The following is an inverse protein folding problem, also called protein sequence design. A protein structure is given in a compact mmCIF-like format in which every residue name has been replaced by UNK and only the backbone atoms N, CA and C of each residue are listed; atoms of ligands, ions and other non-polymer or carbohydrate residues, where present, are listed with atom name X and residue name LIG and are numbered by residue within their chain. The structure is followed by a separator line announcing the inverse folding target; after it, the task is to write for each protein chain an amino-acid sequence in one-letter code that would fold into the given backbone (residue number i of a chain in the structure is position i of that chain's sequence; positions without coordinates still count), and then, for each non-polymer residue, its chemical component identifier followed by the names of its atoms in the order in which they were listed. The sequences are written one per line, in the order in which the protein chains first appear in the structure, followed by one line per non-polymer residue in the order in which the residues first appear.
data_IF_433774249291
#
_entry.id   IF_433774249291
#
_cell.length_a   1.000
_cell.length_b   1.000
_cell.length_c   1.000
_cell.angle_alpha   90.00
_cell.angle_beta   90.00
_cell.angle_gamma   90.00
#
_symmetry.space_group_name_H-M   'P 1'
#
loop_
_entity.id
_entity.type
_entity.pdbx_description
1 polymer ?
#
# COMPACT_ATOMS: atom_id res chain seq x y z
N UNK A 1 -7.17 -40.16 -17.98
CA UNK A 1 -8.21 -39.69 -18.11
C UNK A 1 -8.26 -38.53 -18.77
N UNK A 2 -7.50 -38.49 -20.04
CA UNK A 2 -7.07 -37.73 -20.85
C UNK A 2 -7.81 -37.84 -21.85
N UNK A 3 -8.58 -36.82 -22.71
CA UNK A 3 -9.17 -36.64 -23.92
C UNK A 3 -11.02 -35.56 -23.35
N UNK A 4 -11.04 -34.73 -22.85
CA UNK A 4 -11.76 -33.80 -22.72
C UNK A 4 -11.62 -31.94 -22.59
N UNK A 5 -11.07 -31.35 -22.80
CA UNK A 5 -11.14 -30.20 -22.83
C UNK A 5 -10.02 -29.58 -24.70
N UNK A 6 -10.58 -30.31 -25.64
CA UNK A 6 -10.16 -29.61 -26.80
C UNK A 6 -11.68 -29.60 -27.93
N UNK A 7 -12.30 -28.56 -27.61
CA UNK A 7 -13.65 -27.74 -28.49
C UNK A 7 -14.47 -26.91 -28.23
N UNK A 8 -13.53 -25.69 -27.92
CA UNK A 8 -14.67 -24.43 -27.46
C UNK A 8 -13.84 -23.21 -28.30
N UNK A 9 -13.31 -23.70 -29.55
CA UNK A 9 -12.54 -22.07 -30.02
C UNK A 9 -13.07 -22.75 -31.53
N UNK A 10 -13.81 -22.19 -31.88
CA UNK A 10 -14.14 -22.42 -33.24
C UNK A 10 -15.34 -21.98 -33.72
N UNK A 11 -15.37 -21.13 -34.80
CA UNK A 11 -17.23 -20.23 -35.40
C UNK A 11 -17.63 -19.26 -34.72
N UNK A 12 -17.37 -17.73 -35.00
CA UNK A 12 -17.84 -17.25 -35.75
C UNK A 12 -17.02 -15.39 -34.98
N UNK A 13 -16.39 -15.37 -36.32
CA UNK A 13 -16.16 -14.06 -36.32
C UNK A 13 -16.86 -12.69 -37.12
N UNK A 14 -16.96 -12.07 -37.06
CA UNK A 14 -18.05 -10.72 -37.80
C UNK A 14 -19.01 -9.82 -37.54
N UNK A 15 -19.13 -9.15 -36.79
CA UNK A 15 -19.49 -7.37 -37.13
C UNK A 15 -19.74 -6.50 -35.93
N UNK A 16 -18.34 -5.31 -36.76
CA UNK A 16 -18.09 -4.43 -36.55
C UNK A 16 -18.85 -3.40 -35.45
N UNK A 17 -18.62 -2.58 -34.11
CA UNK A 17 -18.49 -1.57 -33.70
C UNK A 17 -17.52 -0.94 -32.47
N UNK A 18 -16.40 -0.15 -33.13
CA UNK A 18 -15.62 0.82 -32.45
C UNK A 18 -15.73 1.37 -30.72
N UNK A 19 -14.41 1.14 -30.80
CA UNK A 19 -13.94 2.23 -29.35
C UNK A 19 -13.16 1.68 -27.84
N UNK A 20 -11.90 2.23 -27.95
CA UNK A 20 -11.10 2.05 -26.52
C UNK A 20 -10.28 0.62 -26.51
N UNK A 21 -9.14 1.01 -25.84
CA UNK A 21 -8.09 0.59 -26.49
C UNK A 21 -8.22 -1.05 -26.05
N UNK A 22 -7.09 -1.94 -26.45
CA UNK A 22 -6.98 -3.37 -26.59
C UNK A 22 -5.93 -3.59 -25.21
N UNK A 23 -6.19 -4.68 -24.74
CA UNK A 23 -5.56 -4.80 -22.94
C UNK A 23 -4.33 -5.40 -23.61
N UNK A 24 -3.32 -4.68 -22.83
CA UNK A 24 -1.91 -5.36 -23.11
C UNK A 24 -1.46 -7.23 -22.79
N UNK A 25 -1.31 -7.47 -23.85
CA UNK A 25 -1.37 -8.78 -24.14
C UNK A 25 0.36 -9.27 -22.64
N UNK A 26 0.99 -8.58 -22.31
CA UNK A 26 2.15 -9.00 -21.56
C UNK A 26 1.53 -8.75 -20.48
N UNK A 27 0.68 -8.21 -20.33
CA UNK A 27 -0.12 -7.70 -18.93
C UNK A 27 -1.18 -8.85 -18.27
N UNK A 28 -1.79 -9.42 -19.60
CA UNK A 28 -2.51 -10.73 -19.23
C UNK A 28 -1.60 -11.91 -19.10
N UNK A 29 -0.40 -11.50 -19.37
CA UNK A 29 0.94 -12.68 -19.20
C UNK A 29 1.07 -12.33 -17.60
N UNK A 30 1.36 -11.41 -17.07
CA UNK A 30 1.71 -11.39 -15.48
C UNK A 30 0.49 -11.44 -14.28
N UNK A 31 -0.73 -10.93 -15.11
CA UNK A 31 -2.02 -11.41 -14.05
C UNK A 31 -2.30 -12.71 -14.58
N UNK A 32 -2.10 -13.61 -15.32
CA UNK A 32 -1.65 -15.11 -15.23
C UNK A 32 -0.93 -15.69 -14.43
N UNK A 33 0.22 -15.11 -14.28
CA UNK A 33 1.32 -15.59 -13.77
C UNK A 33 1.30 -15.30 -12.03
N UNK A 34 0.66 -14.39 -11.98
CA UNK A 34 -0.17 -14.10 -10.20
C UNK A 34 -1.42 -14.77 -10.10
N UNK A 35 -1.91 -15.46 -11.15
CA UNK A 35 -3.03 -15.98 -11.01
C UNK A 35 -2.64 -17.71 -10.69
N UNK A 36 -1.85 -17.72 -11.49
CA UNK A 36 -0.97 -19.36 -11.71
C UNK A 36 -0.20 -19.43 -10.42
N UNK A 37 0.30 -18.23 -9.75
CA UNK A 37 1.26 -18.79 -8.74
C UNK A 37 -0.21 -18.56 -7.20
N UNK A 38 -1.16 -18.11 -7.47
CA UNK A 38 -2.49 -18.55 -6.32
C UNK A 38 -3.05 -19.99 -6.55
N UNK A 39 -2.57 -20.35 -7.98
CA UNK A 39 -3.14 -21.78 -8.36
C UNK A 39 -2.75 -22.85 -7.94
N UNK A 40 -1.57 -22.66 -7.52
CA UNK A 40 -0.09 -23.94 -7.42
C UNK A 40 0.20 -23.82 -5.84
N UNK A 41 -1.12 -23.91 -5.04
CA UNK A 41 -1.01 -24.85 -4.03
C UNK A 41 -0.91 -25.91 -3.85
N UNK A 42 0.28 -26.73 -3.95
CA UNK A 42 0.60 -28.43 -3.55
C UNK A 42 -0.52 -29.08 -2.52
N UNK A 43 -1.42 -30.41 -2.81
CA UNK A 43 -2.15 -30.72 -1.47
C UNK A 43 -0.97 -30.81 0.17
N UNK A 44 -1.16 -30.76 1.35
CA UNK A 44 -0.48 -31.44 2.33
C UNK A 44 -0.30 -32.33 1.70
N UNK A 45 0.77 -32.82 1.89
CA UNK A 45 1.83 -34.10 1.90
C UNK A 45 1.23 -34.97 3.14
N UNK A 46 0.41 -36.08 3.38
CA UNK A 46 0.87 -36.73 4.78
C UNK A 46 1.46 -37.17 5.32
N UNK A 47 1.69 -36.72 6.49
CA UNK A 47 3.03 -36.57 7.42
C UNK A 47 3.76 -37.79 7.51
N UNK A 48 4.55 -38.27 6.68
CA UNK A 48 5.57 -39.67 6.70
C UNK A 48 6.32 -39.65 8.35
N UNK A 49 5.97 -40.99 8.66
CA UNK A 49 6.36 -41.17 10.22
C UNK A 49 7.91 -41.03 10.82
N UNK A 50 8.05 -40.00 11.06
CA UNK A 50 9.49 -39.93 11.49
C UNK A 50 9.75 -40.60 12.85
N UNK A 51 10.77 -41.26 12.58
CA UNK A 51 11.40 -42.00 14.09
C UNK A 51 11.80 -41.26 15.24
N UNK A 52 11.25 -41.25 16.50
CA UNK A 52 11.65 -40.42 17.30
C UNK A 52 13.79 -40.29 17.52
N UNK A 53 13.72 -39.10 16.83
CA UNK A 53 15.24 -38.84 17.06
C UNK A 53 15.32 -38.41 19.04
N UNK A 54 16.11 -38.96 19.09
CA UNK A 54 16.48 -39.57 20.98
C UNK A 54 17.10 -37.75 21.04
N UNK A 55 17.28 -36.71 21.60
CA UNK A 55 17.35 -35.41 21.58
C UNK A 55 18.82 -35.79 22.38
N UNK A 56 19.94 -35.26 22.28
CA UNK A 56 21.13 -34.66 23.05
C UNK A 56 21.04 -34.32 24.44
N UNK A 57 21.34 -35.04 25.42
CA UNK A 57 21.08 -34.42 26.51
C UNK A 57 21.93 -33.29 27.58
N UNK A 58 21.85 -32.13 26.53
CA UNK A 58 22.58 -30.77 27.46
C UNK A 58 22.06 -29.37 26.59
N UNK A 59 20.76 -29.88 25.79
CA UNK A 59 20.40 -28.33 25.21
C UNK A 59 19.28 -27.21 26.37
N UNK A 60 20.27 -26.39 26.96
CA UNK A 60 19.57 -25.30 27.97
C UNK A 60 18.18 -24.87 27.52
N UNK A 61 17.44 -25.02 28.21
CA UNK A 61 15.77 -24.68 28.25
C UNK A 61 15.29 -23.64 27.09
N UNK A 62 15.66 -23.33 25.77
CA UNK A 62 15.28 -22.30 25.19
C UNK A 62 13.70 -22.55 25.36
N UNK A 63 12.75 -22.29 26.12
CA UNK A 63 11.62 -21.73 25.56
C UNK A 63 11.18 -21.18 24.99
N UNK A 64 10.14 -21.79 23.84
CA UNK A 64 9.65 -20.36 23.01
C UNK A 64 9.46 -19.22 23.60
N UNK A 65 9.67 -17.60 22.85
CA UNK A 65 8.80 -16.32 23.64
C UNK A 65 7.48 -16.76 23.65
N UNK A 66 7.27 -16.58 24.98
CA UNK A 66 5.28 -16.64 24.56
C UNK A 66 4.67 -15.88 23.93
N UNK A 67 4.39 -16.15 23.39
CA UNK A 67 3.47 -15.93 21.64
C UNK A 67 3.20 -14.42 22.25
N UNK A 68 3.38 -13.22 21.68
CA UNK A 68 2.68 -12.15 22.11
C UNK A 68 1.30 -11.96 21.83
N UNK A 69 0.49 -11.37 22.71
CA UNK A 69 -1.15 -11.27 22.20
C UNK A 69 -1.39 -10.93 21.04
N UNK A 70 -2.49 -11.32 20.43
CA UNK A 70 -2.95 -10.91 19.48
C UNK A 70 -3.84 -10.16 19.48
N UNK A 71 -3.59 -9.04 18.66
CA UNK A 71 -4.46 -7.76 18.93
C UNK A 71 -5.58 -7.99 17.88
N UNK A 72 -6.93 -7.15 18.59
CA UNK A 72 -7.98 -7.80 17.31
C UNK A 72 -8.69 -6.21 17.37
N UNK A 73 -9.31 -6.12 16.40
CA UNK A 73 -9.51 -5.29 15.44
C UNK A 73 -10.88 -5.10 14.64
N UNK A 74 -12.01 -4.16 14.72
CA UNK A 74 -13.23 -4.56 13.90
C UNK A 74 -12.55 -4.03 12.26
N UNK A 75 -11.55 -2.98 11.97
CA UNK A 75 -11.47 -2.94 10.88
C UNK A 75 -9.91 -2.79 10.80
N UNK A 76 -9.19 -2.84 9.61
CA UNK A 76 -7.80 -2.54 9.33
C UNK A 76 -7.91 -1.89 8.19
N UNK A 77 -7.16 -0.70 7.85
CA UNK A 77 -7.35 -0.02 6.27
C UNK A 77 -5.36 -0.03 6.44
N UNK A 78 -4.66 -1.06 5.07
CA UNK A 78 -3.53 -0.72 4.44
C UNK A 78 -3.56 0.15 3.38
N UNK A 79 -2.47 0.71 2.83
CA UNK A 79 -2.40 1.68 1.80
C UNK A 79 -0.85 1.30 1.19
N UNK A 80 -0.74 1.61 0.35
CA UNK A 80 0.96 2.17 -0.78
C UNK A 80 1.89 1.03 -0.16
N UNK A 81 1.98 -0.09 -0.14
CA UNK A 81 2.53 -1.24 0.33
C UNK A 81 3.60 -1.37 -0.93
N UNK A 82 3.37 -0.91 -1.83
CA UNK A 82 4.09 -1.36 -3.07
C UNK A 82 5.00 -2.60 -3.30
N UNK A 83 4.32 -3.63 -3.26
CA UNK A 83 4.66 -5.09 -3.21
C UNK A 83 5.42 -4.92 -5.47
N UNK A 84 6.46 -4.98 -5.11
CA UNK A 84 7.06 -5.11 -5.99
C UNK A 84 8.43 -4.53 -6.82
N UNK A 85 8.65 -3.10 -5.58
CA UNK A 85 10.05 -2.53 -5.13
C UNK A 85 10.57 -2.61 -4.39
N UNK A 86 11.72 -2.41 -4.29
CA UNK A 86 12.59 -2.79 -3.49
C UNK A 86 12.64 -1.74 -1.93
N UNK A 87 11.63 -0.61 -1.73
CA UNK A 87 11.44 0.32 -0.91
C UNK A 87 10.26 -0.40 -0.03
N UNK A 88 9.64 -1.62 -0.38
CA UNK A 88 8.61 -2.53 0.38
C UNK A 88 9.05 -3.14 1.47
N UNK A 89 8.62 -2.51 2.89
CA UNK A 89 9.05 -2.99 4.30
C UNK A 89 8.67 -4.13 4.65
N UNK A 90 8.56 -5.65 3.24
CA UNK A 90 7.50 -6.48 3.51
C UNK A 90 7.81 -7.08 5.30
N UNK A 91 9.08 -6.89 5.46
CA UNK A 91 9.09 -7.86 6.96
C UNK A 91 8.35 -7.15 8.17
N UNK A 92 7.90 -5.97 8.17
CA UNK A 92 7.08 -5.07 8.82
C UNK A 92 5.82 -5.48 8.42
N UNK A 93 5.43 -5.48 7.81
CA UNK A 93 4.04 -5.75 6.99
C UNK A 93 3.96 -7.26 7.79
N UNK A 94 4.96 -8.62 7.15
CA UNK A 94 4.68 -9.47 7.98
C UNK A 94 3.81 -9.56 9.10
N UNK A 95 5.28 -9.28 9.85
CA UNK A 95 5.06 -8.79 11.34
C UNK A 95 3.78 -8.63 11.55
N UNK A 96 3.16 -7.51 11.57
CA UNK A 96 1.89 -6.41 11.62
C UNK A 96 0.60 -7.71 11.41
N UNK A 97 0.63 -7.75 10.48
CA UNK A 97 -0.16 -8.58 9.66
C UNK A 97 -0.17 -10.18 10.76
N UNK A 98 1.10 -10.69 11.65
CA UNK A 98 0.99 -11.68 12.23
C UNK A 98 0.71 -11.40 13.58
N UNK A 99 0.60 -9.93 14.06
CA UNK A 99 0.00 -9.89 15.41
C UNK A 99 -1.41 -9.50 15.67
N UNK A 100 -1.56 -8.47 14.17
CA UNK A 100 -2.89 -7.69 14.37
C UNK A 100 -3.95 -8.97 13.56
N UNK A 101 -5.43 -8.71 13.92
CA UNK A 101 -6.33 -9.78 13.21
C UNK A 101 -7.83 -8.90 13.01
N UNK A 102 -8.17 -8.70 12.43
CA UNK A 102 -9.49 -8.02 12.11
C UNK A 102 -10.60 -8.52 11.53
N UNK A 103 -11.82 -8.56 11.64
CA UNK A 103 -13.40 -8.43 11.07
C UNK A 103 -12.87 -8.24 9.67
N UNK A 104 -12.75 -6.56 9.23
CA UNK A 104 -12.24 -6.44 8.23
C UNK A 104 -11.08 -5.77 7.55
N UNK A 105 -10.70 -6.30 6.43
CA UNK A 105 -9.40 -5.69 6.13
C UNK A 105 -9.37 -4.89 4.82
N UNK A 106 -9.18 -3.51 4.84
CA UNK A 106 -9.25 -3.05 3.50
C UNK A 106 -7.84 -2.66 2.94
N UNK A 107 -7.87 -3.09 1.74
CA UNK A 107 -6.22 -2.82 0.88
C UNK A 107 -6.65 -1.46 0.04
N UNK A 108 -6.63 -0.42 0.44
CA UNK A 108 -6.74 0.98 0.14
C UNK A 108 -5.89 1.63 -1.06
N UNK A 109 -5.16 0.29 -2.30
CA UNK A 109 -4.77 0.97 -3.12
C UNK A 109 -3.07 1.04 -2.96
N UNK A 110 -2.56 0.76 -4.33
CA UNK A 110 -1.35 0.75 -4.46
C UNK A 110 -0.53 -0.17 -3.74
N UNK A 111 -1.17 -1.34 -3.58
CA UNK A 111 -1.08 -2.70 -2.99
C UNK A 111 0.61 -3.48 -3.61
N UNK A 112 0.24 -3.33 -5.06
CA UNK A 112 1.16 -3.67 -6.04
C UNK A 112 1.74 -2.45 -7.03
N UNK A 113 3.33 -2.36 -6.90
CA UNK A 113 3.72 -1.43 -8.47
C UNK A 113 3.64 -2.47 -9.43
N UNK A 114 2.47 -2.30 -10.11
CA UNK A 114 2.71 -2.52 -11.76
C UNK A 114 3.51 -1.89 -12.90
N UNK A 115 3.50 -0.61 -12.37
CA UNK A 115 4.76 0.15 -13.19
C UNK A 115 6.37 -0.23 -13.06
N UNK A 116 6.48 -0.28 -11.40
CA UNK A 116 8.15 -0.74 -11.43
C UNK A 116 8.00 -2.09 -12.20
N UNK A 117 7.13 -3.33 -11.64
CA UNK A 117 7.00 -4.89 -12.78
C UNK A 117 7.58 -4.04 -13.80
N UNK A 118 6.89 -3.84 -14.67
CA UNK A 118 6.61 -3.34 -15.75
C UNK A 118 8.10 -3.07 -16.75
N UNK A 119 9.05 -2.24 -15.70
CA UNK A 119 10.39 -2.02 -16.09
C UNK A 119 11.43 -2.66 -16.00
N UNK A 120 11.21 -3.36 -14.44
CA UNK A 120 12.05 -4.78 -14.29
C UNK A 120 10.63 -5.64 -13.25
N UNK A 121 11.75 -7.02 -13.04
CA UNK A 121 10.81 -7.71 -12.58
C UNK A 121 11.63 -7.87 -11.29
N UNK A 122 11.01 -7.53 -10.23
CA UNK A 122 11.64 -7.67 -8.52
C UNK A 122 10.05 -8.07 -8.06
N UNK A 123 11.01 -9.35 -7.61
CA UNK A 123 9.59 -9.84 -6.90
C UNK A 123 10.28 -11.09 -5.75
N UNK A 124 10.69 -10.65 -4.51
CA UNK A 124 11.07 -11.48 -3.73
C UNK A 124 10.00 -12.20 -2.95
N UNK A 125 10.90 -13.47 -2.41
CA UNK A 125 9.70 -14.11 -1.26
C UNK A 125 9.08 -13.29 -0.13
N UNK A 126 9.45 -12.56 0.32
CA UNK A 126 8.60 -11.27 1.18
C UNK A 126 7.43 -11.30 0.44
N UNK A 127 7.86 -10.94 -0.95
CA UNK A 127 6.17 -10.30 -1.12
C UNK A 127 5.41 -11.66 -1.30
N UNK A 128 5.85 -12.45 -1.75
CA UNK A 128 4.98 -13.45 -1.64
C UNK A 128 4.41 -13.85 -0.43
N UNK A 129 5.44 -13.93 0.15
CA UNK A 129 4.92 -14.35 2.43
C UNK A 129 3.47 -13.58 1.91
N UNK A 130 3.44 -11.66 1.82
CA UNK A 130 2.58 -11.02 2.18
C UNK A 130 1.14 -11.31 1.29
N UNK A 131 1.76 -11.79 0.28
CA UNK A 131 -0.03 -12.10 -0.35
C UNK A 131 -0.66 -12.90 0.21
N UNK A 132 0.45 -14.53 0.21
CA UNK A 132 -0.16 -15.94 1.55
C UNK A 132 -0.29 -15.41 2.30
N UNK A 133 -0.09 -14.87 3.57
CA UNK A 133 -0.77 -14.37 4.40
C UNK A 133 -2.17 -13.34 4.16
N UNK A 134 -2.25 -12.50 3.42
CA UNK A 134 -3.80 -11.96 3.36
C UNK A 134 -5.08 -12.92 2.62
N UNK A 135 -4.18 -13.87 1.68
CA UNK A 135 -5.09 -14.75 1.28
C UNK A 135 -5.68 -15.82 2.96
N UNK A 136 -4.58 -15.94 3.38
CA UNK A 136 -5.14 -17.02 4.40
C UNK A 136 -5.84 -16.10 5.70
N UNK A 137 -5.25 -14.67 6.13
CA UNK A 137 -6.40 -14.26 6.25
C UNK A 137 -8.57 -13.89 5.99
N UNK A 138 -7.99 -13.94 4.72
CA UNK A 138 -9.50 -13.79 4.19
C UNK A 138 -10.04 -15.29 4.27
N UNK A 139 -9.46 -16.29 3.83
CA UNK A 139 -9.81 -17.93 4.37
C UNK A 139 -10.37 -17.90 5.97
N UNK A 140 -9.69 -17.50 6.94
CA UNK A 140 -9.74 -17.65 7.89
C UNK A 140 -11.20 -16.19 8.59
N UNK A 141 -11.90 -16.21 7.47
CA UNK A 141 -13.01 -15.04 7.69
C UNK A 141 -12.54 -13.72 7.99
N UNK A 142 -11.92 -13.46 7.62
CA UNK A 142 -11.34 -11.49 7.32
C UNK A 142 -11.81 -11.11 6.44
N UNK A 143 -12.86 -10.27 6.04
CA UNK A 143 -13.23 -9.72 5.15
C UNK A 143 -12.46 -8.86 4.45
N UNK A 144 -11.66 -9.43 3.13
CA UNK A 144 -10.85 -7.99 2.97
C UNK A 144 -11.19 -7.99 1.32
N UNK A 145 -11.25 -6.78 1.45
CA UNK A 145 -11.84 -5.96 0.76
C UNK A 145 -10.45 -4.74 -0.14
N UNK A 146 -10.35 -4.84 -1.53
CA UNK A 146 -9.37 -4.51 -1.87
C UNK A 146 -9.67 -3.35 -3.19
N UNK A 147 -9.20 -2.14 -2.53
CA UNK A 147 -9.63 -1.18 -3.16
C UNK A 147 -8.54 -0.33 -4.41
N UNK A 148 -8.39 -0.49 -5.67
CA UNK A 148 -7.57 -0.41 -6.20
C UNK A 148 -6.93 0.99 -6.30
N UNK A 149 -5.92 1.59 -6.40
CA UNK A 149 -5.10 3.23 -6.82
C UNK A 149 -4.65 2.42 -7.79
N UNK A 150 -3.19 3.83 -7.98
CA UNK A 150 -2.69 4.12 -9.52
C UNK A 150 -1.76 3.14 -10.08
N UNK A 151 -0.98 3.04 -9.33
CA UNK A 151 0.16 1.76 -9.61
C UNK A 151 -0.82 0.44 -9.86
N UNK A 152 -1.87 0.00 -9.38
CA UNK A 152 -2.65 -1.23 -9.84
C UNK A 152 -3.48 -1.19 -10.43
N UNK A 153 -3.93 0.17 -11.21
CA UNK A 153 -5.24 0.83 -12.27
C UNK A 153 -5.85 -0.85 -13.02
N UNK A 154 -4.43 -1.92 -13.27
CA UNK A 154 -5.33 -2.96 -13.84
C UNK A 154 -6.36 -3.71 -12.93
N UNK A 155 -6.17 -3.71 -11.65
CA UNK A 155 -7.22 -4.62 -10.63
C UNK A 155 -8.69 -4.21 -10.68
N UNK A 156 -8.33 -2.57 -11.53
CA UNK A 156 -10.05 -1.85 -11.44
C UNK A 156 -11.03 -2.68 -12.70
N UNK A 157 -10.24 -3.13 -13.67
CA UNK A 157 -10.68 -4.04 -14.28
C UNK A 157 -11.13 -5.29 -14.12
N UNK A 158 -11.67 -5.75 -12.80
CA UNK A 158 -11.71 -6.28 -12.24
C UNK A 158 -13.10 -6.07 -10.54
N UNK A 159 -13.23 -5.13 -11.01
CA UNK A 159 -14.53 -4.68 -9.87
C UNK A 159 -15.59 -5.57 -10.20
N UNK A 160 -16.19 -5.75 -9.05
CA UNK A 160 -17.21 -6.76 -8.78
C UNK A 160 -16.43 -8.04 -8.60
N UNK A 161 -15.42 -8.10 -8.55
CA UNK A 161 -15.07 -9.76 -8.62
C UNK A 161 -14.41 -10.01 -7.39
N UNK A 162 -13.97 -11.66 -6.96
CA UNK A 162 -13.64 -11.95 -6.23
C UNK A 162 -12.36 -12.73 -6.68
N UNK A 163 -11.12 -12.49 -6.42
CA UNK A 163 -9.46 -13.41 -6.52
C UNK A 163 -9.45 -14.31 -4.87
N UNK A 164 -10.18 -15.61 -5.31
CA UNK A 164 -10.28 -16.38 -3.76
C UNK A 164 -11.50 -15.44 -3.12
N UNK A 165 -10.70 -15.37 -1.77
CA UNK A 165 -12.00 -14.70 -1.05
C UNK A 165 -11.67 -12.93 -0.77
N UNK A 166 -10.79 -12.83 -1.32
CA UNK A 166 -10.72 -11.06 -1.40
C UNK A 166 -11.64 -10.37 -2.74
N UNK A 167 -12.11 -9.54 -2.08
CA UNK A 167 -13.60 -8.93 -2.96
C UNK A 167 -12.79 -7.91 -3.54
N UNK A 168 -12.94 -7.19 -4.86
CA UNK A 168 -12.51 -6.20 -5.86
C UNK A 168 -13.76 -5.20 -6.08
N UNK A 169 -12.95 -3.91 -5.49
CA UNK A 169 -14.36 -2.94 -5.15
C UNK A 169 -13.44 -1.60 -5.68
N UNK A 170 -14.17 -0.66 -6.99
CA UNK A 170 -13.53 0.75 -7.19
C UNK A 170 -13.83 2.15 -5.46
N UNK A 171 -14.59 1.66 -4.71
CA UNK A 171 -14.61 2.09 -3.92
C UNK A 171 -15.41 1.51 -2.88
N UNK A 172 -15.46 1.45 -1.49
CA UNK A 172 -16.37 1.07 -0.09
C UNK A 172 -16.86 2.15 0.81
N UNK A 173 -17.45 1.72 1.26
CA UNK A 173 -18.33 2.18 2.36
C UNK A 173 -17.65 1.67 3.57
N UNK A 174 -17.25 1.73 4.83
CA UNK A 174 -17.14 1.01 5.90
C UNK A 174 -18.45 1.71 6.94
N UNK A 175 -19.04 1.47 7.59
CA UNK A 175 -19.79 1.90 8.96
C UNK A 175 -18.86 1.63 10.31
N UNK A 176 -18.67 2.57 10.96
CA UNK A 176 -18.17 2.32 12.24
C UNK A 176 -19.13 1.77 13.10
N UNK A 177 -18.42 0.88 14.33
CA UNK A 177 -19.27 0.36 15.35
C UNK A 177 -19.86 1.50 16.13
N UNK A 178 -19.31 2.62 16.17
CA UNK A 178 -20.26 4.23 16.37
C UNK A 178 -21.43 4.50 15.39
N UNK A 179 -21.12 3.80 14.29
CA UNK A 179 -23.10 4.37 13.11
C UNK A 179 -22.35 5.10 11.89
N UNK A 180 -20.85 5.46 12.29
CA UNK A 180 -20.70 6.77 11.08
C UNK A 180 -20.01 5.88 9.41
N UNK A 181 -20.46 6.25 9.05
CA UNK A 181 -20.39 6.25 7.48
C UNK A 181 -19.08 6.82 7.24
N UNK A 182 -18.04 5.97 6.61
CA UNK A 182 -16.55 6.32 6.17
C UNK A 182 -16.70 5.81 4.76
N UNK A 183 -16.39 6.73 3.26
CA UNK A 183 -16.01 6.67 2.44
C UNK A 183 -14.07 6.10 2.45
N UNK A 184 -14.42 5.10 1.61
CA UNK A 184 -13.11 4.05 1.67
C UNK A 184 -12.95 4.42 0.15
N UNK A 185 -11.89 5.11 -0.20
CA UNK A 185 -11.06 5.49 -1.80
C UNK A 185 -9.59 5.36 -1.54
N UNK A 186 -9.00 5.21 -2.43
CA UNK A 186 -7.35 5.31 -2.50
C UNK A 186 -7.13 6.72 -2.76
N UNK A 187 -7.40 7.56 -3.75
CA UNK A 187 -7.75 8.85 -3.99
C UNK A 187 -6.64 9.58 -4.80
N UNK A 188 -6.03 9.15 -5.45
CA UNK A 188 -5.90 8.93 -7.00
C UNK A 188 -6.57 9.94 -8.02
N UNK A 189 -7.98 9.64 -8.23
CA UNK A 189 -8.80 10.24 -8.84
C UNK A 189 -9.23 11.55 -8.41
N UNK A 190 -8.67 12.58 -7.34
CA UNK A 190 -9.11 13.84 -7.39
C UNK A 190 -7.63 14.36 -7.27
N UNK A 191 -5.97 13.58 -8.11
CA UNK A 191 -4.73 14.51 -8.53
C UNK A 191 -5.44 15.20 -9.90
N UNK A 192 -6.67 14.65 -10.82
CA UNK A 192 -6.63 15.61 -11.98
C UNK A 192 -7.66 16.88 -11.01
N UNK A 193 -8.33 16.65 -10.18
CA UNK A 193 -9.00 17.79 -9.57
C UNK A 193 -8.06 18.91 -8.93
N UNK A 194 -7.11 18.58 -8.04
CA UNK A 194 -6.15 19.63 -7.53
C UNK A 194 -5.19 19.96 -8.50
N UNK A 195 -4.98 19.32 -9.64
CA UNK A 195 -3.99 19.25 -10.62
C UNK A 195 -4.83 21.25 -11.70
N UNK A 196 -6.08 21.11 -10.99
CA UNK A 196 -7.12 22.04 -12.24
C UNK A 196 -7.01 23.37 -10.95
N UNK A 197 -6.84 23.24 -9.87
CA UNK A 197 -6.08 23.90 -8.48
C UNK A 197 -4.67 24.37 -9.18
N UNK A 198 -3.78 23.87 -9.51
CA UNK A 198 -2.48 24.27 -10.10
C UNK A 198 -2.38 25.58 -10.80
N UNK A 199 -3.26 26.22 -11.82
CA UNK A 199 -3.02 27.47 -12.34
C UNK A 199 -3.11 28.49 -10.81
N UNK A 200 -3.86 28.45 -9.93
CA UNK A 200 -3.50 29.02 -8.82
C UNK A 200 -2.05 28.95 -7.82
N UNK A 201 -1.54 27.64 -8.04
CA UNK A 201 -0.43 27.69 -7.47
C UNK A 201 0.57 28.41 -8.61
N UNK A 202 0.72 27.79 -9.62
CA UNK A 202 1.25 28.60 -10.79
C UNK A 202 1.43 30.10 -11.19
N UNK A 203 -0.02 30.89 -10.55
CA UNK A 203 0.52 32.41 -10.07
C UNK A 203 0.97 33.28 -8.91
N UNK A 204 0.83 31.99 -8.15
CA UNK A 204 1.56 32.17 -6.80
C UNK A 204 2.54 31.76 -6.79
N UNK A 205 3.75 31.14 -7.76
CA UNK A 205 4.70 30.85 -8.38
C UNK A 205 5.35 31.92 -8.94
N UNK A 206 4.84 32.45 -10.45
CA UNK A 206 5.06 33.30 -10.88
C UNK A 206 4.94 34.70 -10.29
N UNK A 207 4.48 35.28 -9.67
CA UNK A 207 4.40 36.19 -8.40
C UNK A 207 5.59 36.21 -7.50
N UNK A 208 5.29 35.16 -7.12
CA UNK A 208 6.97 34.71 -6.33
C UNK A 208 8.38 34.50 -6.75
N UNK A 209 8.66 34.17 -7.85
CA UNK A 209 9.59 34.42 -8.69
C UNK A 209 10.01 35.91 -9.17
N UNK A 210 8.96 36.64 -9.06
CA UNK A 210 9.02 38.21 -9.59
C UNK A 210 9.72 38.87 -8.48
N UNK A 211 9.29 38.47 -7.00
CA UNK A 211 9.98 38.56 -6.00
C UNK A 211 10.87 38.44 -5.70
N UNK A 212 11.26 36.68 -5.94
CA UNK A 212 13.19 36.73 -5.41
C UNK A 212 13.41 37.13 -6.62
N UNK A 213 13.26 37.63 -7.80
CA UNK A 213 14.05 38.24 -8.76
C UNK A 213 14.46 40.17 -7.88
N UNK A 214 13.10 40.25 -7.57
CA UNK A 214 13.73 41.91 -6.80
C UNK A 214 14.44 41.82 -5.69
N UNK A 215 14.17 40.49 -4.67
CA UNK A 215 15.07 39.95 -3.76
C UNK A 215 16.47 40.60 -3.65
N UNK A 216 16.67 39.43 -5.05
CA UNK A 216 18.34 39.04 -5.70
C UNK A 216 18.62 40.78 -6.32
N UNK A 217 17.67 41.50 -6.85
CA UNK A 217 18.18 42.83 -7.24
C UNK A 217 18.32 43.53 -6.06
N UNK A 218 17.33 43.63 -4.96
CA UNK A 218 17.84 44.51 -3.69
C UNK A 218 19.11 43.55 -3.00
N UNK A 219 18.78 42.34 -2.52
CA UNK A 219 20.49 42.02 -2.18
C UNK A 219 21.84 42.43 -2.81
N UNK A 220 21.61 42.79 -4.36
CA UNK A 220 22.45 43.43 -5.39
C UNK A 220 22.65 44.94 -5.10
N UNK A 221 21.69 45.12 -4.54
CA UNK A 221 21.74 46.96 -3.93
C UNK A 221 22.27 47.08 -2.55
N UNK A 222 21.73 46.02 -2.04
CA UNK A 222 22.82 45.65 -0.41
C UNK A 222 23.98 45.36 -0.46
N UNK A 223 24.80 44.55 -1.42
CA UNK A 223 25.82 44.22 -1.38
C UNK A 223 26.62 45.12 -1.96
N UNK A 224 26.19 46.14 -3.03
CA UNK A 224 26.66 47.31 -3.40
C UNK A 224 27.07 48.74 -1.94
N UNK A 225 26.16 48.41 -0.78
CA UNK A 225 26.19 49.14 0.05
C UNK A 225 26.77 48.60 1.39
N UNK A 226 27.33 47.15 1.45
CA UNK A 226 28.05 47.15 2.36
C UNK A 226 27.68 46.14 3.26
N UNK A 227 26.31 45.23 2.90
CA UNK A 227 25.91 44.25 4.12
C UNK A 227 25.75 43.19 3.67
N UNK A 228 25.75 42.28 4.15
CA UNK A 228 25.60 40.80 3.93
C UNK A 228 24.53 39.91 3.59
N UNK A 229 24.76 38.85 2.65
CA UNK A 229 23.99 38.01 1.84
C UNK A 229 22.89 37.20 3.01
N UNK A 230 21.63 36.87 1.80
CA UNK A 230 20.57 36.12 2.40
C UNK A 230 19.65 35.32 1.20
N UNK A 231 19.40 33.90 1.43
CA UNK A 231 18.11 33.37 0.96
C UNK A 231 18.48 31.98 1.08
N UNK A 232 18.56 31.00 1.77
CA UNK A 232 18.15 29.38 1.39
C UNK A 232 17.21 29.00 1.71
N UNK A 233 16.67 29.73 3.01
CA UNK A 233 15.61 29.45 4.09
C UNK A 233 14.64 29.26 3.17
N UNK A 234 14.37 30.78 2.14
CA UNK A 234 13.05 30.68 1.03
C UNK A 234 12.74 29.58 0.64
N UNK A 235 13.74 29.30 -0.49
CA UNK A 235 13.87 27.96 -1.40
C UNK A 235 12.79 27.22 -0.46
N UNK A 236 13.71 26.24 0.45
CA UNK A 236 13.09 25.45 1.46
C UNK A 236 11.83 25.40 2.05
N UNK A 237 11.28 26.79 2.24
CA UNK A 237 9.97 27.40 2.87
C UNK A 237 8.83 27.02 1.76
N UNK A 238 9.34 27.56 0.37
CA UNK A 238 8.29 27.68 -0.59
C UNK A 238 8.31 25.94 -0.82
N UNK A 239 8.81 24.96 -1.15
CA UNK A 239 8.98 23.96 -1.31
C UNK A 239 7.90 23.53 -0.37
N UNK A 240 8.18 23.53 0.83
CA UNK A 240 7.14 23.15 2.27
C UNK A 240 5.41 23.61 1.99
N UNK A 241 5.95 24.72 1.64
CA UNK A 241 4.36 26.02 1.75
C UNK A 241 3.41 24.93 0.51
N UNK A 242 4.05 24.71 -0.72
CA UNK A 242 3.56 23.60 -1.87
C UNK A 242 2.95 22.97 -1.83
N UNK A 243 3.91 22.05 -0.82
CA UNK A 243 3.52 20.50 -0.66
C UNK A 243 2.28 20.78 0.15
N UNK A 244 2.33 21.91 1.66
CA UNK A 244 1.34 22.12 2.50
C UNK A 244 0.20 22.24 1.54
N UNK A 245 0.40 23.01 0.55
CA UNK A 245 -1.01 23.76 -0.32
C UNK A 245 -2.02 22.49 -0.27
N UNK A 246 -0.80 21.70 -1.30
CA UNK A 246 -1.07 20.86 -2.11
C UNK A 246 -2.61 19.53 -1.20
N UNK A 247 -1.72 19.17 -0.20
CA UNK A 247 -1.79 18.17 0.78
C UNK A 247 -3.45 18.97 1.46
N UNK A 248 -3.13 19.87 1.72
CA UNK A 248 -4.95 20.77 2.06
C UNK A 248 -5.79 20.71 0.87
N UNK A 249 -5.78 21.18 -0.19
CA UNK A 249 -6.33 20.84 -1.13
C UNK A 249 -6.83 19.86 -1.65
N UNK A 250 -6.28 18.32 -1.35
CA UNK A 250 -6.54 17.12 -1.51
C UNK A 250 -7.42 16.80 -0.32
N UNK A 251 -6.94 17.33 0.80
CA UNK A 251 -8.01 16.47 2.36
C UNK A 251 -9.19 17.44 2.00
N UNK A 252 -9.63 18.89 1.08
CA UNK A 252 -10.79 19.57 1.55
C UNK A 252 -11.65 18.37 0.10
N UNK A 253 -11.02 18.67 -0.97
CA UNK A 253 -11.58 18.01 -1.99
C UNK A 253 -12.55 16.42 -1.60
N UNK A 254 -11.39 15.71 -1.40
CA UNK A 254 -12.02 13.86 -0.49
C UNK A 254 -13.25 14.35 0.65
N UNK A 255 -13.15 15.19 1.33
CA UNK A 255 -14.01 15.17 2.46
C UNK A 255 -15.28 15.92 1.72
N UNK A 256 -15.50 17.35 0.68
CA UNK A 256 -16.19 17.65 0.19
C UNK A 256 -16.96 16.21 -0.57
N UNK A 257 -16.10 15.32 -1.28
CA UNK A 257 -17.08 14.41 -1.71
C UNK A 257 -17.53 13.33 -1.11
N UNK A 258 -16.84 13.20 0.00
CA UNK A 258 -17.40 12.01 1.09
C UNK A 258 -18.93 12.78 2.17
N UNK A 259 -18.64 14.17 1.51
CA UNK A 259 -19.81 14.79 2.18
C UNK A 259 -21.31 14.76 1.25
N UNK A 260 -20.92 14.86 -0.26
CA UNK A 260 -21.87 14.65 -1.20
C UNK A 260 -22.35 13.39 -1.49
N UNK A 261 -21.43 11.64 -0.59
CA UNK A 261 -21.76 10.46 -0.95
C UNK A 261 -22.63 10.95 0.66
N UNK A 262 -23.03 11.47 1.45
CA UNK A 262 -23.51 11.27 2.73
C UNK A 262 -23.32 10.32 3.47
N UNK A 263 -21.87 10.48 3.54
CA UNK A 263 -20.77 10.28 4.69
C UNK A 263 -20.50 10.96 5.76
N UNK A 264 -19.90 10.48 7.09
CA UNK A 264 -19.59 11.00 7.31
C UNK A 264 -18.11 11.47 7.43
N UNK A 265 -17.38 11.06 7.09
CA UNK A 265 -15.68 11.17 6.97
C UNK A 265 -15.55 10.26 5.50
N UNK A 266 -13.67 10.03 5.46
CA UNK A 266 -13.03 9.44 4.54
C UNK A 266 -11.87 8.68 4.82
N UNK A 267 -11.53 7.75 3.98
CA UNK A 267 -10.00 6.76 4.77
C UNK A 267 -9.81 6.58 3.28
N UNK A 268 -8.39 7.26 3.30
CA UNK A 268 -7.47 7.26 1.89
C UNK A 268 -6.23 6.96 2.32
N UNK A 269 -5.25 6.55 0.95
CA UNK A 269 -3.92 6.30 0.81
C UNK A 269 -3.29 7.54 0.35
N UNK A 270 -2.67 7.29 -0.69
CA UNK A 270 -1.63 8.18 -2.05
C UNK A 270 -0.80 8.91 -1.65
N UNK A 271 -1.38 9.97 -0.31
CA UNK A 271 -0.25 10.96 -0.16
C UNK A 271 1.21 10.84 1.07
N UNK A 272 0.74 9.64 1.22
CA UNK A 272 1.89 8.78 2.49
C UNK A 272 2.09 9.39 3.66
N UNK A 273 1.05 10.00 4.27
CA UNK A 273 1.02 10.85 5.16
C UNK A 273 -0.26 10.61 6.25
N UNK A 274 0.39 9.41 7.04
CA UNK A 274 -0.33 8.99 8.31
C UNK A 274 -1.12 9.70 9.03
N UNK A 275 -2.76 10.20 9.34
CA UNK A 275 -3.00 10.66 10.06
C UNK A 275 -4.07 11.18 10.44
N UNK A 276 -4.94 11.24 11.25
CA UNK A 276 -6.84 11.16 11.47
C UNK A 276 -6.57 12.90 12.02
N UNK A 277 -8.03 13.63 11.48
CA UNK A 277 -7.57 15.14 11.28
C UNK A 277 -9.52 15.37 11.05
N UNK A 278 -9.80 16.22 11.74
CA UNK A 278 -11.44 16.93 11.53
C UNK A 278 -10.95 17.73 10.47
N UNK A 279 -11.51 17.95 9.32
CA UNK A 279 -11.72 18.73 8.32
C UNK A 279 -13.10 19.42 7.66
N UNK A 280 -13.29 20.52 7.71
CA UNK A 280 -15.05 21.17 7.95
C UNK A 280 -15.69 20.20 8.81
N UNK A 281 -15.58 19.84 9.76
CA UNK A 281 -16.67 18.68 10.21
C UNK A 281 -16.73 17.33 10.19
N UNK A 282 -16.21 16.95 9.61
CA UNK A 282 -16.07 15.85 8.49
C UNK A 282 -14.61 14.48 8.72
N UNK A 283 -14.64 13.41 9.19
CA UNK A 283 -13.38 13.05 9.20
C UNK A 283 -12.72 12.61 8.09
N UNK A 284 -11.73 12.96 8.61
CA UNK A 284 -10.24 12.57 7.09
C UNK A 284 -9.28 11.66 7.90
N UNK A 285 -9.12 11.00 7.02
CA UNK A 285 -7.79 9.74 7.53
C UNK A 285 -6.99 8.82 7.03
N UNK A 286 -6.08 9.12 6.67
CA UNK A 286 -4.97 8.56 6.09
C UNK A 286 -4.07 7.63 6.61
N UNK A 287 -4.06 6.30 5.91
CA UNK A 287 -3.35 5.36 6.62
C UNK A 287 -1.90 5.09 6.52
N UNK A 288 -1.37 6.43 5.61
CA UNK A 288 0.45 5.88 5.53
C UNK A 288 0.66 5.19 4.23
N UNK A 289 1.70 4.52 4.75
CA UNK A 289 2.52 3.72 3.44
C UNK A 289 3.24 2.70 4.03
N UNK A 290 3.59 1.63 3.59
CA UNK A 290 4.95 0.58 4.09
C UNK A 290 5.94 0.49 3.54
N UNK A 291 6.40 1.57 3.28
CA UNK A 291 7.56 2.04 2.45
C UNK A 291 8.31 3.04 3.68
N UNK A 292 8.15 4.15 3.83
CA UNK A 292 8.51 5.16 4.86
C UNK A 292 7.85 5.27 6.76
N UNK A 293 6.46 5.07 6.37
CA UNK A 293 6.16 4.99 7.99
C UNK A 293 5.72 4.49 9.01
N UNK A 294 5.54 2.97 7.94
CA UNK A 294 4.94 1.92 8.58
C UNK A 294 3.81 2.11 9.43
N UNK A 295 3.09 2.21 8.64
CA UNK A 295 1.79 2.71 9.41
C UNK A 295 0.40 2.00 8.87
N UNK A 296 -0.98 1.91 9.78
CA UNK A 296 -2.31 1.24 9.48
C UNK A 296 -3.13 2.07 10.47
N UNK A 297 -4.31 2.46 9.65
CA UNK A 297 -5.18 3.00 10.46
C UNK A 297 -6.04 2.02 10.77
N UNK A 298 -6.35 1.73 11.88
CA UNK A 298 -7.52 0.88 12.85
C UNK A 298 -8.55 1.40 13.56
N UNK A 299 -9.53 0.50 13.55
CA UNK A 299 -10.60 0.71 13.99
C UNK A 299 -10.90 -0.20 15.22
N UNK A 300 -10.70 0.25 16.66
CA UNK A 300 -10.82 -1.06 17.83
C UNK A 300 -12.77 -1.11 17.73
N UNK A 301 -12.63 -2.57 18.70
CA UNK A 301 -13.84 -3.46 18.76
C UNK A 301 -15.01 -2.17 18.97
N UNK A 302 -14.52 -1.13 20.21
CA UNK A 302 -15.50 0.03 20.69
C UNK A 302 -15.52 0.88 19.78
N UNK A 303 -15.12 1.01 18.34
CA UNK A 303 -15.18 2.22 17.50
C UNK A 303 -14.49 3.23 17.34
N UNK A 304 -13.47 3.01 17.86
CA UNK A 304 -12.31 4.09 17.91
C UNK A 304 -11.71 3.96 16.90
N UNK A 305 -11.23 4.92 16.15
CA UNK A 305 -10.21 5.31 14.79
C UNK A 305 -8.86 5.71 15.36
N UNK A 306 -7.57 4.77 15.14
CA UNK A 306 -6.63 5.30 15.56
C UNK A 306 -5.17 4.89 14.47
N UNK A 307 -4.31 5.49 14.23
CA UNK A 307 -3.02 4.97 13.60
C UNK A 307 -2.02 4.05 14.62
N UNK A 308 -1.80 3.24 13.87
CA UNK A 308 -0.85 2.18 14.36
C UNK A 308 0.60 2.15 14.11
N UNK A 309 1.75 2.66 14.62
CA UNK A 309 2.90 2.74 13.60
C UNK A 309 3.55 1.31 14.02
N UNK A 310 4.29 0.90 13.31
CA UNK A 310 4.94 -0.89 12.69
C UNK A 310 6.10 -0.77 12.95
N UNK A 311 6.95 0.28 13.56
CA UNK A 311 8.55 0.37 13.64
C UNK A 311 9.48 -0.27 13.79
N UNK A 312 8.86 -1.63 14.60
CA UNK A 312 9.74 -2.17 15.74
C UNK A 312 8.95 -3.79 15.38
N UNK A 313 9.83 -4.54 14.93
CA UNK A 313 9.65 -6.51 14.93
C UNK A 313 9.59 -6.62 15.94
N UNK A 314 8.10 -7.61 15.99
CA UNK A 314 8.12 -8.08 17.58
C UNK A 314 8.38 -9.59 17.30
N UNK A 315 8.65 -10.37 16.29
CA UNK A 315 9.40 -11.51 15.52
C UNK A 315 10.68 -10.89 15.21
N UNK A 316 11.47 -10.90 15.99
CA UNK A 316 12.98 -10.93 14.81
C UNK A 316 13.18 -11.65 14.00
N UNK A 317 13.66 -11.15 12.65
CA UNK A 317 14.10 -12.14 11.63
C UNK A 317 15.53 -12.68 12.24
N UNK A 318 14.46 -14.42 12.27
CA UNK A 318 16.12 -15.04 12.30
C UNK A 318 17.02 -15.12 11.89
N UNK A 319 18.63 -14.55 12.50
CA UNK A 319 19.78 -14.33 11.81
C UNK A 319 20.08 -15.50 11.04
N UNK A 320 19.93 -15.13 9.70
CA UNK A 320 20.60 -16.62 8.19
C UNK A 320 22.01 -16.82 9.25
N UNK A 321 22.14 -18.05 9.10
CA UNK A 321 23.64 -18.68 9.64
C UNK A 321 24.52 -18.77 8.60
N UNK A 322 25.21 -17.62 9.14
CA UNK A 322 27.08 -17.04 8.15
C UNK A 322 26.83 -18.67 7.48
N UNK A 323 26.71 -18.59 6.34
CA UNK A 323 27.87 -19.78 5.24
C UNK A 323 29.25 -19.70 5.57
N UNK A 324 29.52 -20.31 6.42
CA UNK A 324 30.68 -20.75 6.48
C UNK A 324 31.50 -20.96 5.34
N UNK A 325 32.13 -20.05 5.06
CA UNK A 325 33.78 -20.01 3.98
C UNK A 325 33.87 -21.76 3.80
N UNK A 326 33.75 -22.35 3.17
CA UNK A 326 34.74 -23.63 2.85
C UNK A 326 35.84 -22.74 3.02
N UNK A 327 37.16 -22.96 3.88
CA UNK A 327 38.54 -22.76 3.47
C UNK A 327 38.94 -23.97 2.83
N UNK A 328 39.40 -24.13 1.37
CA UNK A 328 39.33 -25.40 1.01
C UNK A 328 40.90 -25.36 1.25
N UNK A 329 40.99 -26.27 2.56
CA UNK A 329 42.29 -26.55 2.78
C UNK A 329 43.47 -26.81 1.12
N UNK A 330 44.30 -26.41 1.43
CA UNK A 330 45.17 -27.01 -0.03
C UNK A 330 45.90 -27.87 1.21
N UNK A 331 45.91 -29.43 0.21
CA UNK A 331 46.92 -30.88 1.08
C UNK A 331 48.42 -30.30 -0.06
N UNK A 332 49.39 -30.08 0.42
CA UNK A 332 50.60 -30.29 0.01
C UNK A 332 50.86 -31.97 0.01
#
# INVERSE_FOLDING_TARGET
MVQAIRSALGVLSGFTLRLRGSPDPELSQVLSRIAALAAFVPPPAEPAAIPPLIPPADAGQHFPPEPHPIQQYRAIWLSDIHLGTAGCQADYLLDFLKHNESERLYLVGDIIDGWQLRRGWYWPQRHNDVVQKLLRKARKGTEVIYVPGNHDEVARQFDGLAFGDITVREEAVHVTATGKRLWVVHGDLFDGVVQHARWLAYLGDSLYTVILAMNRHFNRIRARLGFPYWSLSQYLKHQVKNAVNYISSFEHAMVDEARRRGCDGVVCGHIHKAEIREVNGQIYCNDGDWVESLSALVETMEGELKIVYWTTLHDPLEARPRKRRRVAAISG
#
